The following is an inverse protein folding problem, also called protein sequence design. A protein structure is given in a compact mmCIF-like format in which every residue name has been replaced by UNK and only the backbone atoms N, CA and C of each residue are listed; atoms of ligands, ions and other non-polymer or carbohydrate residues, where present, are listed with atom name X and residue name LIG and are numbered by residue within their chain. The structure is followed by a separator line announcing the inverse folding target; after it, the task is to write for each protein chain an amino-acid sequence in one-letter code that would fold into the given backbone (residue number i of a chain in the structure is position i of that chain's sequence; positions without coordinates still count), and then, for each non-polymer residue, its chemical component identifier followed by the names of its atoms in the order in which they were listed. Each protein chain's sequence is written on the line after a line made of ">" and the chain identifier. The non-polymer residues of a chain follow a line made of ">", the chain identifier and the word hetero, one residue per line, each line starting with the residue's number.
data_IF_723306121782
#
_entry.id   IF_723306121782
#
_cell.length_a   1.000
_cell.length_b   1.000
_cell.length_c   1.000
_cell.angle_alpha   90.00
_cell.angle_beta   90.00
_cell.angle_gamma   90.00
#
_symmetry.space_group_name_H-M   'P 1'
#
loop_
_entity.id
_entity.type
_entity.pdbx_description
1 polymer ?
#
# COMPACT_ATOMS: atom_id res chain seq x y z
N UNK A 1 0.56 -15.70 17.29
CA UNK A 1 1.61 -15.38 16.94
C UNK A 1 1.87 -14.89 18.68
N UNK A 2 2.97 -14.80 18.69
CA UNK A 2 3.41 -14.17 20.06
C UNK A 2 3.53 -12.44 20.60
N UNK A 3 2.90 -12.31 21.28
CA UNK A 3 2.84 -10.67 21.39
C UNK A 3 3.77 -10.27 21.50
N UNK A 4 5.24 -10.87 21.34
CA UNK A 4 6.40 -10.14 22.08
C UNK A 4 7.22 -9.93 20.97
N UNK A 5 6.87 -10.30 19.35
CA UNK A 5 6.97 -10.91 18.20
C UNK A 5 6.43 -8.82 17.70
N UNK A 6 5.17 -8.46 18.61
CA UNK A 6 5.24 -7.43 18.17
C UNK A 6 5.41 -6.16 18.75
N UNK A 7 5.99 -6.56 19.91
CA UNK A 7 7.01 -5.67 20.59
C UNK A 7 8.12 -5.47 20.41
N UNK A 8 9.16 -6.97 19.95
CA UNK A 8 10.49 -6.38 19.60
C UNK A 8 10.19 -5.32 18.02
N UNK A 9 11.55 -4.65 17.87
CA UNK A 9 11.18 -4.02 16.56
C UNK A 9 11.29 -5.19 15.48
N UNK A 10 10.46 -4.85 14.71
CA UNK A 10 9.38 -5.63 13.47
C UNK A 10 10.33 -5.63 12.34
N UNK A 11 11.01 -7.02 11.58
CA UNK A 11 11.05 -6.48 10.01
C UNK A 11 9.86 -7.62 9.60
N UNK A 12 10.03 -6.84 8.24
CA UNK A 12 8.51 -7.13 7.45
C UNK A 12 8.82 -8.39 7.43
N UNK A 13 9.31 -9.89 7.26
CA UNK A 13 9.55 -10.89 7.31
C UNK A 13 8.57 -11.34 8.48
N UNK A 14 8.85 -10.94 9.97
CA UNK A 14 8.51 -11.21 10.99
C UNK A 14 7.09 -10.84 11.51
N UNK A 15 6.88 -9.98 10.82
CA UNK A 15 5.24 -9.55 11.06
C UNK A 15 4.03 -9.54 10.00
N UNK A 16 3.60 -10.38 10.09
CA UNK A 16 2.31 -11.02 9.30
C UNK A 16 1.24 -9.46 8.84
N UNK A 17 1.32 -8.74 9.72
CA UNK A 17 0.23 -7.70 9.48
C UNK A 17 0.85 -6.32 9.33
N UNK A 18 2.11 -6.30 9.28
CA UNK A 18 2.62 -5.26 8.55
C UNK A 18 2.69 -4.80 6.76
N UNK A 19 2.02 -5.28 6.16
CA UNK A 19 1.42 -5.52 5.16
C UNK A 19 0.37 -6.03 4.67
N UNK A 20 -0.44 -5.16 4.10
CA UNK A 20 -1.60 -5.22 3.64
C UNK A 20 -2.02 -4.66 1.69
N UNK A 21 -2.79 -5.59 1.39
CA UNK A 21 -2.81 -5.95 -0.05
C UNK A 21 -4.08 -4.68 -0.63
N UNK A 22 -4.82 -3.93 -1.06
CA UNK A 22 -6.18 -3.71 -1.61
C UNK A 22 -6.09 -3.64 -3.27
N UNK A 23 -7.71 -4.15 -3.56
CA UNK A 23 -8.15 -3.80 -5.40
C UNK A 23 -8.42 -2.40 -5.56
N UNK A 24 -7.53 -1.86 -6.32
CA UNK A 24 -8.52 -0.45 -6.32
C UNK A 24 -8.81 -0.56 -7.99
N UNK A 25 -10.22 -0.16 -8.29
CA UNK A 25 -10.58 0.07 -9.64
C UNK A 25 -9.99 1.13 -10.44
N UNK A 26 -9.37 1.85 -10.27
CA UNK A 26 -8.24 2.80 -10.83
C UNK A 26 -7.28 3.40 -10.19
N UNK A 27 -6.26 2.62 -10.34
CA UNK A 27 -4.98 3.05 -9.13
C UNK A 27 -4.18 4.09 -10.12
N UNK A 28 -4.24 4.71 -11.49
CA UNK A 28 -3.79 6.03 -11.11
C UNK A 28 -4.29 6.97 -11.04
N UNK A 29 -6.07 7.06 -10.98
CA UNK A 29 -6.71 8.17 -10.58
C UNK A 29 -6.79 8.06 -8.99
N UNK A 30 -6.14 7.40 -8.25
CA UNK A 30 -6.12 7.05 -6.68
C UNK A 30 -4.76 7.31 -5.97
N UNK A 31 -4.05 6.83 -7.02
CA UNK A 31 -2.61 7.70 -6.94
C UNK A 31 -2.35 9.17 -6.82
N UNK A 32 -2.93 9.53 -8.08
CA UNK A 32 -3.44 11.15 -8.63
C UNK A 32 -3.81 11.61 -6.87
N UNK A 33 -4.99 11.42 -6.56
CA UNK A 33 -5.85 11.72 -6.02
C UNK A 33 -5.10 12.09 -4.84
N UNK A 34 -4.44 10.72 -4.15
CA UNK A 34 -4.10 10.83 -2.85
C UNK A 34 -2.79 11.48 -2.60
N UNK A 35 -1.89 11.69 -3.73
CA UNK A 35 -0.63 12.39 -3.63
C UNK A 35 -0.82 13.83 -3.19
N UNK A 36 -2.36 14.48 -3.93
CA UNK A 36 -2.62 15.46 -3.88
C UNK A 36 -2.93 15.75 -2.48
N UNK A 37 -3.75 14.73 -1.47
CA UNK A 37 -3.88 14.42 -0.43
C UNK A 37 -2.58 14.44 0.65
N UNK A 38 -1.52 14.55 -0.38
CA UNK A 38 -0.61 14.47 0.96
C UNK A 38 0.03 12.73 1.60
N UNK A 39 -0.69 12.11 1.19
CA UNK A 39 -0.26 10.91 1.20
C UNK A 39 0.76 10.78 0.39
N UNK A 40 1.98 9.74 1.33
CA UNK A 40 3.60 9.28 0.80
C UNK A 40 3.78 8.10 0.28
N UNK A 41 4.08 8.24 -0.50
CA UNK A 41 4.06 6.49 -1.57
C UNK A 41 5.52 6.45 -1.43
N UNK A 42 5.88 5.30 -1.13
CA UNK A 42 6.97 4.58 -1.38
C UNK A 42 7.90 4.82 -2.74
N UNK A 43 9.12 5.37 -3.31
CA UNK A 43 9.81 5.45 -4.74
C UNK A 43 9.63 4.63 -5.00
N UNK A 44 9.22 4.98 -6.75
CA UNK A 44 8.90 3.55 -7.32
C UNK A 44 7.61 4.21 -8.49
N UNK A 45 6.83 4.43 -7.65
CA UNK A 45 5.36 5.14 -8.37
C UNK A 45 4.68 3.66 -8.43
N UNK A 46 3.56 3.95 -9.48
CA UNK A 46 3.15 2.55 -10.28
C UNK A 46 3.95 2.09 -10.83
N UNK A 47 4.21 0.62 -11.14
CA UNK A 47 4.70 -0.28 -11.52
C UNK A 47 4.10 -1.77 -11.35
N UNK A 48 4.86 -2.15 -12.59
CA UNK A 48 4.21 -3.93 -12.45
C UNK A 48 4.91 -4.38 -11.83
N UNK A 49 3.60 -5.06 -10.52
CA UNK A 49 3.85 -6.15 -9.64
C UNK A 49 4.39 -7.48 -9.42
N UNK A 50 4.87 -8.33 -8.82
CA UNK A 50 5.24 -9.95 -9.19
C UNK A 50 4.29 -10.46 -9.72
N UNK A 51 3.06 -10.39 -9.62
CA UNK A 51 1.51 -10.71 -10.41
C UNK A 51 0.87 -10.44 -11.40
N UNK A 52 1.71 -9.13 -12.25
CA UNK A 52 1.70 -8.97 -13.21
C UNK A 52 0.52 -7.63 -13.54
N UNK A 53 -0.15 -6.80 -12.27
CA UNK A 53 -0.60 -6.16 -12.05
C UNK A 53 0.03 -4.98 -11.76
N UNK A 54 -0.54 -3.28 -12.14
CA UNK A 54 0.16 -2.71 -11.81
C UNK A 54 -0.25 -2.10 -10.31
N UNK A 55 0.77 -2.05 -9.50
CA UNK A 55 0.57 -1.44 -7.92
C UNK A 55 1.60 -0.28 -7.76
N UNK A 56 1.16 0.20 -6.42
CA UNK A 56 2.74 1.08 -5.69
C UNK A 56 2.18 0.89 -4.30
N UNK A 57 2.82 1.65 -3.50
CA UNK A 57 2.99 1.29 -1.95
C UNK A 57 2.92 2.42 -1.54
N UNK A 58 1.78 2.56 -0.59
CA UNK A 58 2.39 3.91 0.58
C UNK A 58 2.93 3.91 1.30
N UNK A 59 4.03 4.78 1.88
CA UNK A 59 5.12 4.55 2.67
C UNK A 59 4.73 4.08 3.65
N UNK A 60 4.95 3.72 5.24
CA UNK A 60 4.52 3.21 6.33
C UNK A 60 4.85 4.45 7.31
N UNK A 61 5.74 5.22 7.00
CA UNK A 61 6.16 6.73 7.68
C UNK A 61 5.81 8.30 6.70
N UNK A 62 4.91 8.79 7.14
CA UNK A 62 4.80 9.88 6.83
C UNK A 62 6.13 11.39 6.96
N UNK A 63 5.95 12.22 6.40
CA UNK A 63 7.23 12.99 6.69
C UNK A 63 6.87 14.57 6.29
N UNK A 64 7.60 15.54 6.50
CA UNK A 64 7.07 17.00 6.68
C UNK A 64 6.12 17.79 5.64
N UNK A 65 6.36 17.23 4.24
CA UNK A 65 5.72 17.46 3.34
C UNK A 65 4.45 16.56 3.11
N UNK A 66 4.53 15.24 3.10
CA UNK A 66 3.70 13.98 2.85
C UNK A 66 3.91 13.34 4.09
N UNK A 67 2.45 13.99 5.15
CA UNK A 67 2.34 13.47 5.95
C UNK A 67 1.37 12.34 6.45
N UNK A 68 0.90 11.83 5.48
CA UNK A 68 -0.47 10.42 5.68
C UNK A 68 0.50 9.44 4.93
N UNK A 69 0.73 8.63 6.14
CA UNK A 69 1.04 7.42 5.70
C UNK A 69 0.55 6.07 5.84
N UNK A 70 1.27 4.95 5.55
CA UNK A 70 0.28 3.30 6.43
C UNK A 70 0.09 3.89 7.94
N UNK A 71 1.15 4.46 8.95
CA UNK A 71 0.97 4.33 10.32
C UNK A 71 1.17 3.11 10.51
N UNK A 72 2.41 2.91 10.11
CA UNK A 72 3.52 2.01 10.21
C UNK A 72 2.96 0.44 9.36
N UNK A 73 2.70 0.32 9.02
CA UNK A 73 1.54 -0.69 7.82
C UNK A 73 2.19 -0.09 6.24
N UNK A 74 2.68 -1.11 5.43
CA UNK A 74 3.01 -0.98 4.13
C UNK A 74 1.73 -1.55 3.29
N UNK A 75 1.36 -0.50 3.05
CA UNK A 75 0.03 -0.93 2.09
C UNK A 75 0.31 -0.91 0.74
N UNK A 76 -0.19 -1.94 -0.03
CA UNK A 76 0.13 -2.03 -1.34
C UNK A 76 -1.32 -2.00 -2.08
N UNK A 77 -1.40 -0.94 -2.78
CA UNK A 77 -2.39 -0.94 -4.09
C UNK A 77 -2.57 -1.64 -5.30
N UNK A 78 -3.25 -2.34 -5.86
CA UNK A 78 -3.25 -2.95 -6.62
C UNK A 78 -4.69 -2.74 -7.46
N UNK A 79 -4.14 -2.64 -8.85
CA UNK A 79 -5.03 -2.58 -9.91
C UNK A 79 -5.57 -3.70 -9.74
N UNK A 80 -7.13 -3.34 -9.81
CA UNK A 80 -8.10 -4.64 -9.94
C UNK A 80 -8.28 -4.92 -11.36
N UNK A 81 -8.01 -6.55 -12.10
CA UNK A 81 -8.52 -7.11 -13.23
C UNK A 81 -10.12 -6.80 -13.41
N UNK A 82 -10.09 -6.67 -14.71
CA UNK A 82 -11.82 -6.46 -15.42
C UNK A 82 -12.76 -7.19 -14.36
N UNK A 83 -12.35 -8.47 -14.22
CA UNK A 83 -13.65 -9.64 -13.91
C UNK A 83 -13.61 -9.42 -12.02
N UNK A 84 -12.71 -8.59 -11.26
CA UNK A 84 -12.60 -8.24 -9.89
C UNK A 84 -13.68 -6.75 -9.83
N UNK A 85 -13.68 -5.96 -10.71
CA UNK A 85 -14.06 -4.70 -10.40
C UNK A 85 -15.83 -5.37 -11.13
N UNK A 86 -15.80 -5.82 -12.18
CA UNK A 86 -17.12 -6.77 -12.47
C UNK A 86 -18.04 -7.16 -11.32
N UNK A 87 -17.12 -8.05 -10.60
CA UNK A 87 -17.87 -9.10 -9.55
C UNK A 87 -18.41 -7.79 -8.19
N UNK A 88 -17.49 -6.57 -8.38
CA UNK A 88 -18.13 -5.70 -6.88
C UNK A 88 -19.56 -4.56 -7.48
N UNK A 89 -19.75 -4.69 -9.16
CA UNK A 89 -20.32 -3.90 -9.16
C UNK A 89 -21.88 -4.33 -8.54
#
# INVERSE_FOLDING_TARGET
>A
MQPIDILKKPAVHATPLNHVGLWIDNLQAAYDWLSAQGVRFAPGGIRKGAAGYDICFIHPRGEATLPISGEGVLIELVQAPKDVIEAKA
#
